data_IF_048329638805
#
_entry.id   IF_048329638805
#
_cell.length_a   1.000
_cell.length_b   1.000
_cell.length_c   1.000
_cell.angle_alpha   90.00
_cell.angle_beta   90.00
_cell.angle_gamma   90.00
#
_symmetry.space_group_name_H-M   'P 1'
#
loop_
_entity.id
_entity.type
_entity.pdbx_description
1 polymer ?
#
# COMPACT_ATOMS: atom_id res chain seq x y z
N UNK A 1 -7.27 -17.35 4.40
CA UNK A 1 -8.06 -16.67 3.40
C UNK A 1 -7.91 -15.24 3.75
N UNK A 2 -6.84 -15.05 3.12
CA UNK A 2 -7.08 -13.54 2.24
C UNK A 2 -7.31 -12.20 3.64
N UNK A 3 -7.47 -12.52 5.01
CA UNK A 3 -7.57 -10.87 5.40
C UNK A 3 -6.77 -9.70 5.42
N UNK A 4 -5.32 -10.19 4.92
CA UNK A 4 -4.58 -9.14 5.03
C UNK A 4 -4.13 -8.26 3.62
N UNK A 5 -5.14 -9.12 2.49
CA UNK A 5 -4.84 -8.61 1.19
C UNK A 5 -5.79 -7.65 0.89
N UNK A 6 -6.87 -7.29 1.35
CA UNK A 6 -7.58 -6.07 1.20
C UNK A 6 -7.28 -4.86 1.69
N UNK A 7 -6.83 -5.04 2.91
CA UNK A 7 -6.27 -3.89 3.79
C UNK A 7 -4.81 -3.37 3.10
N UNK A 8 -3.92 -4.05 2.70
CA UNK A 8 -2.86 -3.87 1.74
C UNK A 8 -3.27 -3.00 0.24
N UNK A 9 -4.29 -3.80 -0.04
CA UNK A 9 -4.90 -2.89 -1.18
C UNK A 9 -5.25 -1.44 -1.30
N UNK A 10 -6.22 -1.26 0.05
CA UNK A 10 -7.00 -0.30 0.60
C UNK A 10 -5.87 0.97 1.47
N UNK A 11 -5.09 0.69 1.75
CA UNK A 11 -3.98 1.24 1.91
C UNK A 11 -3.18 1.95 0.89
N UNK A 12 -3.26 1.24 -0.14
CA UNK A 12 -2.44 1.52 -1.54
C UNK A 12 -3.06 2.45 -2.46
N UNK A 13 -5.09 2.51 -2.16
CA UNK A 13 -5.62 3.37 -2.40
C UNK A 13 -5.70 4.60 -1.72
N UNK A 14 -5.74 4.42 -0.67
CA UNK A 14 -5.19 5.86 0.24
C UNK A 14 -4.53 6.54 -0.08
N UNK A 15 -3.30 5.56 -0.11
CA UNK A 15 -1.84 6.91 -0.23
C UNK A 15 -2.32 7.40 -1.76
N UNK A 16 -2.72 6.81 -2.88
CA UNK A 16 -2.47 7.21 -4.17
C UNK A 16 -3.57 8.14 -4.64
N UNK A 17 -4.79 8.45 -3.60
CA UNK A 17 -5.78 9.82 -3.49
C UNK A 17 -5.23 10.51 -2.83
N UNK A 18 -4.37 10.42 -1.58
CA UNK A 18 -3.84 11.65 -0.99
C UNK A 18 -2.77 11.62 -1.87
N UNK A 19 -2.02 11.16 -3.02
CA UNK A 19 -0.80 11.96 -3.94
C UNK A 19 -1.84 12.73 -4.99
N UNK A 20 -3.03 12.06 -5.40
CA UNK A 20 -3.80 12.88 -6.39
C UNK A 20 -4.04 14.42 -5.97
N UNK A 21 -4.61 14.05 -4.52
CA UNK A 21 -5.32 15.28 -4.27
C UNK A 21 -4.13 16.45 -3.72
N UNK A 22 -2.80 15.81 -3.66
CA UNK A 22 -1.96 16.78 -3.26
C UNK A 22 -1.74 17.31 -4.49
N UNK A 23 -1.77 17.09 -6.01
CA UNK A 23 -1.50 17.56 -7.15
C UNK A 23 -2.71 18.45 -7.74
N UNK A 24 -4.22 18.37 -7.52
CA UNK A 24 -5.26 18.76 -8.16
C UNK A 24 -6.00 19.39 -7.42
N UNK A 25 -5.64 19.55 -6.41
CA UNK A 25 -6.40 20.98 -5.53
C UNK A 25 -4.99 22.02 -4.95
N UNK A 26 -6.04 23.06 -5.06
CA UNK A 26 -4.93 24.45 -4.69
C UNK A 26 -5.16 24.12 -3.23
N UNK A 27 -4.09 22.93 -2.48
CA UNK A 27 -3.98 23.35 -1.09
C UNK A 27 -2.42 24.29 -0.35
N UNK A 28 -2.79 24.56 0.36
CA UNK A 28 -1.69 25.03 0.87
C UNK A 28 0.02 24.07 0.88
N UNK A 29 1.05 24.94 0.69
CA UNK A 29 1.95 24.14 -0.35
C UNK A 29 2.59 23.57 0.64
N UNK A 30 2.35 23.99 2.19
CA UNK A 30 2.88 23.02 3.02
C UNK A 30 2.44 21.25 3.49
N UNK A 31 1.19 21.78 3.38
CA UNK A 31 0.03 20.87 3.18
C UNK A 31 0.05 19.87 1.93
N UNK A 32 0.26 20.43 0.88
CA UNK A 32 0.68 19.72 -0.50
C UNK A 32 1.83 18.58 -0.37
N UNK A 33 2.51 19.45 0.82
CA UNK A 33 4.02 18.59 0.45
C UNK A 33 3.41 17.76 1.60
N UNK A 34 2.92 17.91 2.70
CA UNK A 34 2.69 16.59 3.79
C UNK A 34 2.25 15.76 3.02
N UNK A 35 0.99 15.98 2.47
CA UNK A 35 0.05 14.85 1.47
C UNK A 35 1.09 14.09 0.63
N UNK A 36 1.97 14.58 0.00
CA UNK A 36 2.66 14.17 -1.60
C UNK A 36 3.79 12.89 -0.44
N UNK A 37 4.42 13.52 0.20
CA UNK A 37 5.53 12.47 1.03
C UNK A 37 5.09 11.46 1.55
N UNK A 38 3.33 11.71 2.48
CA UNK A 38 2.82 10.75 3.55
C UNK A 38 2.67 9.88 2.23
N UNK A 39 1.76 10.14 1.68
CA UNK A 39 0.69 9.25 0.63
C UNK A 39 1.94 8.58 0.05
N UNK A 40 3.11 8.80 -0.56
CA UNK A 40 4.05 8.36 -1.14
C UNK A 40 4.72 6.87 -0.23
N UNK A 41 4.69 7.43 0.36
CA UNK A 41 5.62 6.69 2.08
C UNK A 41 4.29 5.41 2.18
N UNK A 42 3.29 6.39 2.54
CA UNK A 42 2.24 4.98 2.98
C UNK A 42 2.40 3.76 1.45
N UNK A 43 2.38 4.19 0.37
CA UNK A 43 2.15 3.66 -0.80
C UNK A 43 3.57 2.48 -0.68
N UNK A 44 4.39 3.42 -0.57
CA UNK A 44 5.64 2.15 -0.44
C UNK A 44 5.77 1.05 0.75
N UNK A 45 5.13 1.41 1.48
CA UNK A 45 5.22 0.52 3.35
C UNK A 45 4.24 -0.51 2.61
N UNK A 46 3.14 -0.02 1.88
CA UNK A 46 1.95 -1.18 1.55
C UNK A 46 2.46 -2.12 0.67
N UNK A 47 3.29 -1.30 -0.61
CA UNK A 47 3.58 -2.06 -1.20
C UNK A 47 5.04 -3.53 -0.49
N UNK A 48 5.68 -3.27 0.43
CA UNK A 48 6.84 -3.83 0.48
C UNK A 48 6.17 -5.27 1.51
N UNK A 49 4.73 -4.83 2.28
CA UNK A 49 4.06 -5.62 3.22
C UNK A 49 3.10 -6.21 2.40
N UNK A 50 2.93 -5.58 0.93
CA UNK A 50 1.75 -6.98 0.41
C UNK A 50 2.68 -7.48 -0.26
N UNK A 51 4.10 -7.69 -0.68
CA UNK A 51 5.24 -8.52 -1.22
C UNK A 51 5.52 -8.93 -0.34
N UNK A 52 5.71 -8.72 0.91
CA UNK A 52 6.09 -10.32 1.84
C UNK A 52 4.63 -10.87 2.43
N UNK A 53 3.98 -10.33 2.19
CA UNK A 53 2.54 -10.92 2.59
C UNK A 53 2.26 -12.34 1.22
N UNK A 54 1.84 -11.97 -0.09
CA UNK A 54 1.95 -12.75 -0.93
C UNK A 54 3.78 -13.98 -1.14
N UNK A 55 5.08 -13.06 -0.60
CA UNK A 55 5.97 -14.53 -0.70
C UNK A 55 5.59 -15.51 0.45
N UNK A 56 5.45 -15.15 1.82
CA UNK A 56 4.77 -16.33 2.68
C UNK A 56 3.27 -16.87 2.27
N UNK A 57 2.98 -16.34 1.72
CA UNK A 57 1.56 -16.92 1.13
C UNK A 57 2.06 -17.84 0.39
N UNK A 58 2.55 -17.69 -0.83
CA UNK A 58 3.48 -18.68 -1.94
C UNK A 58 4.10 -19.85 -1.18
N UNK A 59 4.87 -19.20 -0.04
CA UNK A 59 5.66 -20.20 0.54
C UNK A 59 5.27 -21.66 1.23
N UNK A 60 3.94 -21.00 1.67
CA UNK A 60 2.73 -21.56 2.20
C UNK A 60 1.91 -22.95 1.53
N UNK A 61 1.94 -22.38 0.61
CA UNK A 61 1.03 -22.84 -1.02
C UNK A 61 1.46 -23.80 -1.32
N UNK A 62 3.58 -23.67 -1.44
CA UNK A 62 4.03 -24.78 -2.14
C UNK A 62 4.23 -25.58 -0.85
N UNK A 63 4.60 -25.68 0.09
CA UNK A 63 4.69 -26.67 1.06
C UNK A 63 3.26 -27.65 1.47
N UNK A 64 1.86 -27.15 1.04
CA UNK A 64 0.66 -27.63 1.56
C UNK A 64 0.90 -29.13 -0.02
N UNK A 65 1.67 -28.38 -1.05
CA UNK A 65 1.35 -29.25 -1.95
C UNK A 65 1.90 -30.84 -2.32
N UNK A 66 3.28 -30.74 -1.33
CA UNK A 66 4.26 -31.93 -1.46
C UNK A 66 4.34 -32.81 0.13
N UNK A 67 2.75 -32.27 1.25
CA UNK A 67 2.83 -33.09 2.01
C UNK A 67 1.05 -34.12 1.94
#
# INVERSE_FOLDING_TARGET
MFKGLPLYIVLIAIGSLSITFAVTKDIPLSTQWALLIGGTLLNIISLIALMVFLSKTDSEATKSKYK
#
